data_IF_065155794313
#
_entry.id   IF_065155794313
#
_cell.length_a   1.000
_cell.length_b   1.000
_cell.length_c   1.000
_cell.angle_alpha   90.00
_cell.angle_beta   90.00
_cell.angle_gamma   90.00
#
_symmetry.space_group_name_H-M   'P 1'
#
loop_
_entity.id
_entity.type
_entity.pdbx_description
1 polymer ?
#
# COMPACT_ATOMS: atom_id res chain seq x y z
N UNK A 1 10.78 -15.37 -16.76
CA UNK A 1 10.04 -14.03 -17.03
C UNK A 1 9.13 -14.71 -18.35
N UNK A 2 8.24 -14.22 -18.68
CA UNK A 2 7.03 -13.92 -18.18
C UNK A 2 6.21 -13.17 -19.54
N UNK A 3 5.75 -14.20 -20.18
CA UNK A 3 4.79 -14.14 -21.43
C UNK A 3 3.50 -14.03 -20.52
N UNK A 4 2.96 -13.08 -20.30
CA UNK A 4 1.57 -12.98 -19.82
C UNK A 4 0.95 -12.05 -20.52
N UNK A 5 -0.01 -12.42 -21.35
CA UNK A 5 -1.10 -11.55 -21.96
C UNK A 5 -2.03 -11.43 -21.03
N UNK A 6 -2.44 -10.38 -21.00
CA UNK A 6 -3.77 -9.55 -20.83
C UNK A 6 -4.75 -9.71 -21.79
N UNK A 7 -5.67 -10.34 -21.31
CA UNK A 7 -7.36 -10.27 -21.99
C UNK A 7 -6.81 -10.71 -23.69
N UNK A 8 -6.01 -11.29 -24.07
CA UNK A 8 -5.23 -11.89 -25.78
C UNK A 8 -4.70 -10.09 -26.13
N UNK A 9 -5.29 -8.32 -25.74
CA UNK A 9 -4.98 -7.70 -26.30
C UNK A 9 -3.52 -7.08 -25.82
N UNK A 10 -3.10 -7.12 -24.38
CA UNK A 10 -1.85 -6.30 -24.08
C UNK A 10 -0.96 -7.70 -23.79
N UNK A 11 0.32 -7.47 -24.18
CA UNK A 11 1.31 -8.32 -24.09
C UNK A 11 2.95 -7.88 -23.11
N UNK A 12 2.64 -8.41 -21.66
CA UNK A 12 3.93 -7.98 -20.93
C UNK A 12 5.27 -8.47 -21.66
N UNK A 13 6.23 -7.99 -22.09
CA UNK A 13 7.87 -8.65 -22.35
C UNK A 13 8.63 -7.35 -21.37
N UNK A 14 9.77 -7.73 -21.77
CA UNK A 14 11.32 -7.13 -21.47
C UNK A 14 12.12 -6.45 -21.74
N UNK A 15 12.85 -5.21 -21.40
CA UNK A 15 14.03 -4.84 -22.35
C UNK A 15 15.02 -4.76 -21.31
N UNK A 16 16.10 -4.84 -21.88
CA UNK A 16 17.45 -4.59 -20.52
C UNK A 16 17.03 -3.14 -20.46
N UNK A 17 16.78 -1.76 -21.30
CA UNK A 17 17.01 -0.50 -20.52
C UNK A 17 15.49 0.04 -20.43
N UNK A 18 14.31 -0.42 -20.29
CA UNK A 18 13.13 -0.11 -19.67
C UNK A 18 12.89 -1.23 -18.51
N UNK A 19 13.09 -2.50 -18.28
CA UNK A 19 13.17 -3.65 -17.13
C UNK A 19 11.49 -3.51 -18.22
N UNK A 20 10.69 -3.87 -17.35
CA UNK A 20 9.00 -4.46 -18.17
C UNK A 20 8.21 -3.46 -18.90
N UNK A 21 8.20 -3.85 -20.12
CA UNK A 21 7.30 -3.16 -21.11
C UNK A 21 5.88 -3.74 -21.49
N UNK A 22 4.83 -3.16 -21.49
CA UNK A 22 3.72 -3.72 -22.39
C UNK A 22 3.61 -3.17 -23.92
N UNK A 23 3.36 -4.42 -24.58
CA UNK A 23 2.52 -4.14 -26.10
C UNK A 23 1.46 -4.42 -26.37
N UNK A 24 0.86 -3.66 -27.29
CA UNK A 24 -0.13 -4.00 -28.03
C UNK A 24 0.01 -5.56 -29.11
N UNK A 25 -0.91 -6.15 -28.64
CA UNK A 25 -1.06 -7.68 -29.45
C UNK A 25 -2.14 -7.03 -31.04
N UNK A 26 -2.45 -6.02 -30.70
CA UNK A 26 -3.73 -5.49 -32.07
C UNK A 26 -3.58 -4.29 -32.31
N UNK A 27 -4.29 -3.33 -33.31
CA UNK A 27 -4.10 -2.46 -33.60
C UNK A 27 -5.49 -1.70 -33.23
N UNK A 28 -5.21 -0.45 -32.31
CA UNK A 28 -6.70 -0.13 -31.89
C UNK A 28 -6.90 1.33 -32.62
N UNK A 29 -8.02 1.76 -33.06
CA UNK A 29 -8.57 3.00 -33.12
C UNK A 29 -8.61 4.10 -32.56
N UNK A 30 -8.63 5.57 -32.53
CA UNK A 30 -8.52 6.29 -32.42
C UNK A 30 -9.85 6.55 -31.02
N UNK A 31 -9.72 6.53 -29.95
CA UNK A 31 -10.81 6.93 -28.48
C UNK A 31 -10.75 5.48 -28.64
N UNK A 32 -10.35 4.32 -29.29
CA UNK A 32 -10.51 2.92 -28.31
C UNK A 32 -9.97 2.38 -26.64
N UNK A 33 -10.79 2.03 -26.27
CA UNK A 33 -9.96 1.61 -24.73
C UNK A 33 -9.06 0.97 -24.73
N UNK A 34 -7.40 1.21 -24.68
CA UNK A 34 -6.73 0.14 -24.48
C UNK A 34 -6.31 -1.04 -23.30
N UNK A 35 -7.01 -0.27 -22.11
CA UNK A 35 -6.95 -0.77 -20.68
C UNK A 35 -7.72 -0.55 -19.85
N UNK A 36 -8.02 -0.92 -18.96
CA UNK A 36 -8.91 -0.66 -17.57
C UNK A 36 -8.55 -0.83 -16.67
N UNK A 37 -7.81 -0.26 -15.50
CA UNK A 37 -7.22 -0.72 -14.63
C UNK A 37 -8.30 -0.34 -12.91
N UNK A 38 -8.39 -1.01 -12.17
CA UNK A 38 -8.74 -1.11 -10.97
C UNK A 38 -7.75 -0.71 -10.03
N UNK A 39 -7.70 0.40 -9.06
CA UNK A 39 -6.91 0.65 -8.25
C UNK A 39 -6.77 -0.47 -7.06
N UNK A 40 -4.87 -0.78 -6.99
CA UNK A 40 -4.70 -2.16 -6.17
C UNK A 40 -5.35 -1.92 -4.72
N UNK A 41 -5.26 -0.69 -4.24
CA UNK A 41 -6.23 -0.17 -2.84
C UNK A 41 -6.65 1.20 -2.50
N UNK A 42 -7.87 1.30 -2.38
CA UNK A 42 -8.67 2.77 -2.22
C UNK A 42 -8.82 2.49 -0.48
N UNK A 43 -8.50 3.78 -0.18
CA UNK A 43 -8.76 4.07 1.81
C UNK A 43 -9.07 5.24 1.55
N UNK A 44 -10.04 5.55 2.34
CA UNK A 44 -10.78 6.84 3.05
C UNK A 44 -10.36 6.75 4.39
N UNK A 45 -10.36 8.09 4.46
CA UNK A 45 -10.38 8.60 5.95
C UNK A 45 -11.59 8.05 6.60
N UNK A 46 -11.87 7.82 7.71
CA UNK A 46 -12.77 7.11 8.40
C UNK A 46 -13.07 7.86 10.02
N UNK A 47 -13.42 9.12 9.50
CA UNK A 47 -13.73 9.69 11.04
C UNK A 47 -14.57 9.36 12.30
N UNK A 48 -14.95 8.07 11.91
CA UNK A 48 -16.10 6.90 13.10
C UNK A 48 -15.13 6.20 13.58
N UNK A 49 -14.01 5.79 13.07
CA UNK A 49 -12.72 4.82 13.11
C UNK A 49 -11.75 5.04 14.41
N UNK A 50 -12.25 4.37 15.35
CA UNK A 50 -11.17 4.51 16.39
C UNK A 50 -9.99 4.90 16.37
N UNK A 51 -9.34 3.95 15.31
CA UNK A 51 -7.97 3.49 14.92
C UNK A 51 -7.74 4.84 14.51
N UNK A 52 -8.36 5.65 13.28
CA UNK A 52 -8.01 6.60 13.11
C UNK A 52 -8.16 7.86 13.80
N UNK A 53 -8.87 8.13 14.73
CA UNK A 53 -9.11 9.07 15.56
C UNK A 53 -7.59 9.19 16.17
N UNK A 54 -7.38 8.37 17.11
CA UNK A 54 -6.15 7.88 17.67
C UNK A 54 -5.09 8.09 17.17
N UNK A 55 -4.65 7.91 15.56
CA UNK A 55 -3.83 8.15 14.16
C UNK A 55 -3.54 9.69 14.66
N UNK A 56 -4.37 10.46 13.80
CA UNK A 56 -5.35 11.88 14.11
C UNK A 56 -4.35 12.27 15.34
N UNK A 57 -4.74 11.77 16.71
CA UNK A 57 -4.25 12.39 17.88
C UNK A 57 -2.49 12.02 17.99
N UNK A 58 -2.21 10.85 17.73
CA UNK A 58 -0.76 10.66 17.38
C UNK A 58 0.36 11.59 16.29
N UNK A 59 -0.67 11.83 15.33
CA UNK A 59 0.09 12.66 14.38
C UNK A 59 0.88 14.15 14.67
N UNK A 60 -0.57 14.69 15.97
CA UNK A 60 -0.80 15.77 15.92
C UNK A 60 0.29 16.06 17.63
N UNK A 61 0.29 14.96 18.35
CA UNK A 61 0.83 14.88 19.59
C UNK A 61 2.62 14.98 19.30
N UNK A 62 2.81 13.86 18.24
CA UNK A 62 4.34 13.48 17.80
C UNK A 62 4.67 14.36 16.53
N UNK A 63 4.31 15.83 16.44
CA UNK A 63 4.56 15.90 15.28
C UNK A 63 5.93 16.12 14.63
N UNK A 64 6.63 15.72 15.31
CA UNK A 64 8.63 16.30 14.84
C UNK A 64 8.92 14.38 14.35
N UNK A 65 7.58 13.56 14.56
CA UNK A 65 7.91 12.13 14.42
C UNK A 65 7.28 11.39 13.26
N UNK A 66 6.24 12.77 12.82
CA UNK A 66 5.44 12.21 11.46
C UNK A 66 5.23 13.16 10.58
N UNK A 67 6.24 12.71 9.49
CA UNK A 67 6.92 13.45 8.01
C UNK A 67 5.73 13.63 7.06
N UNK A 68 4.26 12.81 7.39
CA UNK A 68 3.65 12.47 6.09
C UNK A 68 1.73 13.07 7.01
N UNK A 69 1.28 13.14 6.07
CA UNK A 69 -0.25 13.67 6.71
C UNK A 69 -1.14 12.16 7.06
N UNK A 70 -1.72 12.34 7.92
CA UNK A 70 -2.50 11.05 8.66
C UNK A 70 -2.86 9.88 7.94
N UNK A 71 -3.12 10.66 6.15
CA UNK A 71 -3.92 9.37 5.46
C UNK A 71 -3.30 8.61 4.94
N UNK A 72 -1.46 8.75 5.04
CA UNK A 72 -0.77 8.56 4.24
C UNK A 72 -0.51 6.99 5.52
N UNK A 73 -0.19 7.20 6.66
CA UNK A 73 -0.67 6.24 7.57
C UNK A 73 -1.59 5.35 7.57
N UNK A 74 -2.22 6.12 7.36
CA UNK A 74 -3.93 5.01 7.57
C UNK A 74 -4.13 4.32 6.31
N UNK A 75 -3.56 4.68 5.27
CA UNK A 75 -3.87 3.80 4.34
C UNK A 75 -2.35 2.61 4.78
N UNK A 76 -1.19 2.57 5.20
CA UNK A 76 -0.22 1.57 5.41
C UNK A 76 -1.13 1.00 6.53
N UNK A 77 -1.57 1.58 7.56
CA UNK A 77 -2.27 0.23 8.22
C UNK A 77 -3.41 -0.50 7.89
N UNK A 78 -4.31 0.56 7.03
CA UNK A 78 -5.49 -0.76 6.22
C UNK A 78 -4.96 -1.97 5.39
N UNK A 79 -3.49 -1.41 4.77
CA UNK A 79 -2.58 -2.36 4.03
C UNK A 79 -1.90 -3.62 4.64
N UNK A 80 -2.25 -3.91 5.87
CA UNK A 80 -1.66 -4.66 6.85
C UNK A 80 -2.39 -6.06 6.63
N UNK A 81 -2.24 -6.97 6.32
CA UNK A 81 -3.12 -8.22 6.51
C UNK A 81 -4.20 -8.40 7.98
N UNK A 82 -5.00 -9.12 8.12
CA UNK A 82 -6.13 -9.40 8.66
C UNK A 82 -5.07 -9.48 10.31
N UNK A 83 -4.05 -11.27 9.98
CA UNK A 83 -2.95 -11.70 10.53
C UNK A 83 -2.29 -10.49 11.71
N UNK A 84 -1.82 -10.02 10.90
CA UNK A 84 -0.77 -8.63 11.16
C UNK A 84 -1.40 -7.49 12.48
N UNK A 85 -3.01 -7.84 12.39
CA UNK A 85 -4.01 -6.74 12.91
C UNK A 85 -4.61 -7.53 14.36
N UNK A 86 -4.09 -9.24 14.14
CA UNK A 86 -4.38 -9.82 15.43
C UNK A 86 -3.58 -8.92 16.52
N UNK A 87 -4.60 -8.66 17.46
CA UNK A 87 -4.33 -8.02 18.73
C UNK A 87 -4.06 -6.24 18.29
N UNK A 88 -4.88 -5.78 17.36
CA UNK A 88 -4.32 -4.59 17.37
C UNK A 88 -5.67 -4.04 18.73
N UNK A 89 -5.16 -2.35 19.14
CA UNK A 89 -5.69 -2.13 20.00
C UNK A 89 -6.98 -1.10 19.89
N UNK A 90 -6.97 -1.11 18.75
CA UNK A 90 -8.25 0.21 18.74
C UNK A 90 -9.57 -0.64 17.19
N UNK A 91 -10.53 -0.44 17.25
CA UNK A 91 -11.32 -0.64 16.06
C UNK A 91 -11.43 -0.13 14.56
N UNK A 92 -11.74 -0.74 13.89
CA UNK A 92 -11.96 0.45 12.49
C UNK A 92 -10.95 0.01 11.12
N UNK A 93 -9.88 -1.08 11.87
CA UNK A 93 -8.89 -1.41 10.50
C UNK A 93 -9.43 -2.79 10.41
N UNK A 94 -9.48 -2.45 8.85
CA UNK A 94 -10.39 -4.16 8.15
C UNK A 94 -9.06 -5.13 7.85
N UNK A 95 -8.00 -4.24 7.16
CA UNK A 95 -6.84 -5.17 7.00
C UNK A 95 -7.25 -5.44 4.99
N UNK A 96 -5.82 -5.57 4.28
CA UNK A 96 -6.26 -5.95 3.22
C UNK A 96 -6.12 -7.42 2.79
N UNK A 97 -5.98 -8.48 2.17
CA UNK A 97 -5.62 -9.51 1.18
C UNK A 97 -4.36 -9.66 1.43
N UNK A 98 -3.59 -10.59 1.50
CA UNK A 98 -2.26 -10.97 1.72
C UNK A 98 -1.99 -10.80 0.34
N UNK A 99 -2.67 -11.24 -0.68
CA UNK A 99 -2.48 -10.74 -2.63
C UNK A 99 -1.95 -8.97 -2.60
N UNK A 100 -3.27 -8.36 -2.47
CA UNK A 100 -3.27 -6.85 -2.04
C UNK A 100 -1.85 -6.33 -1.46
N UNK A 101 -1.79 -6.66 -0.56
CA UNK A 101 -0.51 -6.21 0.01
C UNK A 101 1.12 -6.66 -0.63
N UNK A 102 0.92 -8.00 -0.89
CA UNK A 102 2.14 -8.09 -1.57
C UNK A 102 2.20 -7.43 -2.62
N UNK A 103 0.93 -7.11 -3.22
CA UNK A 103 1.05 -6.59 -4.55
C UNK A 103 1.18 -4.91 -4.41
N UNK A 104 1.14 -4.41 -2.92
CA UNK A 104 1.48 -2.94 -2.76
C UNK A 104 3.28 -2.80 -2.54
N UNK A 105 3.74 -4.31 -1.96
CA UNK A 105 4.86 -4.53 -1.75
C UNK A 105 5.57 -4.32 -2.92
N UNK A 106 5.40 -4.52 -4.39
CA UNK A 106 5.74 -4.89 -5.63
C UNK A 106 5.83 -3.03 -6.21
N UNK A 107 5.21 -2.16 -5.63
CA UNK A 107 5.39 -0.31 -6.03
C UNK A 107 6.90 -0.14 -5.43
N UNK A 108 7.39 0.70 -5.99
CA UNK A 108 8.94 1.04 -5.83
C UNK A 108 8.88 2.24 -4.71
N UNK A 109 10.05 1.60 -3.86
CA UNK A 109 9.96 2.28 -2.61
C UNK A 109 11.82 1.83 -2.63
N UNK A 110 12.26 2.68 -1.59
CA UNK A 110 13.61 2.24 -1.68
C UNK A 110 13.79 1.42 -0.31
N UNK A 111 14.86 0.66 -0.57
CA UNK A 111 15.10 -0.09 0.36
C UNK A 111 15.51 0.41 2.02
N UNK A 112 14.08 -0.13 2.37
CA UNK A 112 13.95 0.04 4.17
C UNK A 112 14.55 -1.22 5.04
N UNK A 113 15.69 -0.97 5.72
CA UNK A 113 16.38 -1.70 6.56
C UNK A 113 16.01 -1.24 7.69
N UNK A 114 15.21 0.10 8.43
CA UNK A 114 15.05 0.34 9.37
C UNK A 114 14.30 0.98 9.40
N UNK A 115 12.60 0.95 10.57
CA UNK A 115 11.49 1.67 10.69
C UNK A 115 11.57 2.61 10.93
N UNK A 116 10.83 3.87 10.42
CA UNK A 116 10.66 5.20 11.32
C UNK A 116 10.23 5.06 12.52
N UNK A 117 10.18 6.29 13.22
CA UNK A 117 9.86 6.19 14.94
C UNK A 117 7.93 6.49 14.59
N UNK A 118 7.92 6.71 13.89
CA UNK A 118 6.29 6.88 13.40
C UNK A 118 6.33 5.69 13.31
N UNK A 119 6.46 4.84 12.24
CA UNK A 119 6.22 3.34 12.30
C UNK A 119 6.36 2.77 13.31
N UNK A 120 7.76 2.55 14.27
CA UNK A 120 7.26 1.91 15.59
C UNK A 120 5.86 2.57 16.33
N UNK A 121 5.73 3.68 16.60
CA UNK A 121 4.73 4.03 17.29
C UNK A 121 3.56 3.76 17.38
N UNK A 122 2.89 3.74 15.48
CA UNK A 122 2.05 3.15 15.37
C UNK A 122 2.21 1.39 15.34
N UNK A 123 3.21 0.33 15.22
CA UNK A 123 2.88 -0.64 15.55
C UNK A 123 2.76 -0.87 16.98
N UNK A 124 3.42 -0.39 17.87
CA UNK A 124 3.60 -0.45 19.32
C UNK A 124 1.78 -0.19 19.85
N UNK A 125 1.36 1.08 19.28
CA UNK A 125 -0.16 1.45 20.13
C UNK A 125 -1.13 1.24 19.10
N UNK A 126 -0.85 0.58 18.12
CA UNK A 126 -2.52 0.43 16.93
C UNK A 126 -2.09 -1.06 16.41
N UNK A 127 -1.29 -1.71 15.79
CA UNK A 127 -0.96 -2.78 15.50
C UNK A 127 -0.01 -3.85 15.91
N UNK A 128 0.28 -4.27 17.02
CA UNK A 128 1.02 -4.61 17.82
C UNK A 128 1.37 -6.12 17.25
N UNK A 129 1.10 -6.61 16.49
CA UNK A 129 0.99 -8.37 15.47
C UNK A 129 1.67 -7.78 14.22
N UNK A 130 2.00 -6.20 14.37
CA UNK A 130 2.58 -6.36 13.12
C UNK A 130 4.25 -5.71 12.92
N UNK A 131 4.60 -6.53 11.89
CA UNK A 131 6.38 -6.01 11.95
C UNK A 131 6.91 -4.00 11.69
N UNK A 132 7.73 -3.46 12.06
CA UNK A 132 7.35 -1.70 11.95
C UNK A 132 8.21 -1.95 10.42
N UNK A 133 9.13 -2.58 9.95
CA UNK A 133 9.80 -2.53 8.95
C UNK A 133 8.74 -2.59 7.45
N UNK A 134 7.81 -3.62 8.10
CA UNK A 134 7.00 -3.66 6.92
C UNK A 134 5.71 -2.60 6.79
N UNK A 135 5.46 -1.99 7.86
CA UNK A 135 4.94 -0.82 8.11
C UNK A 135 5.26 0.39 7.37
N UNK A 136 6.39 0.34 7.36
CA UNK A 136 7.66 1.15 7.25
C UNK A 136 7.18 1.63 5.21
N UNK A 137 7.30 0.31 4.84
CA UNK A 137 7.60 0.08 3.37
C UNK A 137 5.67 0.19 3.13
N UNK A 138 4.95 0.11 3.35
CA UNK A 138 3.58 0.62 3.74
C UNK A 138 3.50 1.85 3.85
N UNK A 139 3.72 2.64 4.14
CA UNK A 139 4.06 4.17 4.42
C UNK A 139 4.84 4.29 2.71
N UNK A 140 5.53 4.08 2.31
CA UNK A 140 6.70 4.46 0.97
C UNK A 140 5.70 4.09 -0.08
N UNK A 141 4.57 3.40 -0.25
CA UNK A 141 4.00 3.21 -1.25
C UNK A 141 3.11 4.41 -1.82
#
# INVERSE_FOLDING_TARGET
HGDREFQGVLKCAWTPNKGRIVHAHHKFSEGEIILVESPLHIVQEDAKSAAFRKLRAMCKQYEEDFDYEPLWYWCALQSLTEEQLKGAKAAGMKGASPETQHNLLLLHHEEVQEPSKAAQTLVQELAPGADAVTLERLIQI
#
